data_IF_879912233211
#
_entry.id   IF_879912233211
#
_cell.length_a   1.000
_cell.length_b   1.000
_cell.length_c   1.000
_cell.angle_alpha   90.00
_cell.angle_beta   90.00
_cell.angle_gamma   90.00
#
_symmetry.space_group_name_H-M   'P 1'
#
loop_
_entity.id
_entity.type
_entity.pdbx_description
1 polymer ?
#
# COMPACT_ATOMS: atom_id res chain seq x y z
N UNK A 1 -3.28 -11.83 -6.40
CA UNK A 1 -1.99 -11.93 -6.07
C UNK A 1 -2.23 -12.45 -4.68
N UNK A 2 -2.95 -11.51 -3.40
CA UNK A 2 -2.74 -11.59 -2.31
C UNK A 2 -2.86 -13.38 -1.59
N UNK A 3 -3.67 -13.98 -2.54
CA UNK A 3 -4.15 -15.27 -2.09
C UNK A 3 -2.54 -16.15 -2.88
N UNK A 4 -2.42 -15.70 -3.78
CA UNK A 4 -1.14 -17.33 -4.27
C UNK A 4 -0.03 -16.45 -2.73
N UNK A 5 0.83 -15.43 -2.87
CA UNK A 5 1.29 -15.24 -1.82
C UNK A 5 1.25 -15.50 -0.79
N UNK A 6 -0.05 -15.54 -0.13
CA UNK A 6 -0.34 -16.46 1.14
C UNK A 6 -0.05 -17.58 0.97
N UNK A 7 -1.06 -18.77 -0.31
CA UNK A 7 -0.23 -19.95 0.00
C UNK A 7 0.95 -20.21 -0.28
N UNK A 8 1.95 -19.63 -1.33
CA UNK A 8 3.35 -19.54 -1.39
C UNK A 8 4.02 -19.92 0.22
N UNK A 9 3.57 -18.45 0.84
CA UNK A 9 4.31 -18.60 2.11
C UNK A 9 3.75 -19.83 2.80
N UNK A 10 2.79 -20.40 2.99
CA UNK A 10 2.26 -21.42 3.81
C UNK A 10 3.09 -22.74 3.64
N UNK A 11 3.24 -22.63 1.82
CA UNK A 11 4.24 -23.33 1.47
C UNK A 11 5.42 -23.96 2.01
N UNK A 12 6.78 -22.75 1.98
CA UNK A 12 7.46 -22.54 2.24
C UNK A 12 8.03 -22.86 3.66
N UNK A 13 7.12 -23.22 4.74
CA UNK A 13 6.89 -23.05 6.47
C UNK A 13 7.20 -21.46 6.99
N UNK A 14 7.17 -20.55 6.64
CA UNK A 14 7.60 -19.70 7.15
C UNK A 14 6.71 -19.01 7.88
N UNK A 15 7.54 -18.02 8.55
CA UNK A 15 6.14 -16.61 9.30
C UNK A 15 5.63 -15.81 8.62
N UNK A 16 4.77 -15.51 9.01
CA UNK A 16 3.67 -14.63 8.28
C UNK A 16 4.41 -13.49 7.94
N UNK A 17 3.98 -13.19 6.34
CA UNK A 17 5.07 -11.91 5.70
C UNK A 17 4.09 -10.74 5.81
N UNK A 18 4.90 -9.83 6.28
CA UNK A 18 4.86 -8.24 6.42
C UNK A 18 4.38 -8.17 4.79
N UNK A 19 3.51 -7.32 4.47
CA UNK A 19 3.36 -7.12 3.16
C UNK A 19 2.49 -5.57 3.05
N UNK A 20 2.56 -4.85 2.10
CA UNK A 20 2.09 -3.41 1.70
C UNK A 20 0.97 -4.02 0.54
N UNK A 21 -0.16 -3.10 0.42
CA UNK A 21 -0.74 -2.84 -0.85
C UNK A 21 -0.38 -1.87 -0.93
N UNK A 22 -0.11 -2.34 -2.60
CA UNK A 22 0.00 -1.23 -3.49
C UNK A 22 -0.80 -0.59 -4.23
N UNK A 23 -0.74 0.86 -4.11
CA UNK A 23 -2.37 1.76 -4.79
C UNK A 23 -1.43 2.45 -6.04
N UNK A 24 -2.15 2.19 -7.17
CA UNK A 24 -1.99 3.87 -8.08
C UNK A 24 -2.14 5.00 -7.76
N UNK A 25 -1.37 5.37 -7.38
CA UNK A 25 -0.89 7.26 -7.52
C UNK A 25 -1.28 8.01 -7.96
N UNK A 26 -1.01 7.52 -9.58
CA UNK A 26 -0.14 8.53 -10.80
C UNK A 26 -1.60 8.13 -11.63
N UNK A 27 -2.82 7.40 -11.56
CA UNK A 27 -4.22 7.17 -12.11
C UNK A 27 -3.82 6.65 -13.64
N UNK A 28 -2.91 6.02 -14.38
CA UNK A 28 -2.91 6.00 -15.26
C UNK A 28 -3.14 4.44 -15.26
N UNK A 29 -3.51 3.65 -16.37
CA UNK A 29 -4.43 2.67 -16.31
C UNK A 29 -3.26 1.24 -16.60
N UNK A 30 -2.17 2.00 -17.45
CA UNK A 30 -1.10 1.45 -17.72
C UNK A 30 0.00 0.81 -16.24
N UNK A 31 -0.27 1.23 -15.23
CA UNK A 31 0.51 1.10 -13.96
C UNK A 31 0.05 -0.09 -13.07
N UNK A 32 0.94 -0.70 -12.44
CA UNK A 32 0.65 -1.74 -11.51
C UNK A 32 -0.06 -1.32 -10.29
N UNK A 33 -0.75 -1.88 -9.32
CA UNK A 33 -1.56 -1.38 -7.94
C UNK A 33 -2.85 -1.21 -8.42
N UNK A 34 -3.39 -1.17 -7.39
CA UNK A 34 -4.93 -0.93 -7.16
C UNK A 34 -5.28 0.37 -7.38
N UNK A 35 -6.79 0.29 -7.61
CA UNK A 35 -7.75 1.72 -7.04
C UNK A 35 -7.27 2.04 -5.93
N UNK A 36 -6.78 3.94 -6.08
CA UNK A 36 -7.19 4.34 -4.62
C UNK A 36 -9.13 4.31 -3.70
N UNK A 37 -9.82 3.57 -4.61
CA UNK A 37 -11.39 3.35 -4.06
C UNK A 37 -10.94 1.78 -3.85
N UNK A 38 -10.37 0.83 -3.79
CA UNK A 38 -9.90 -0.17 -3.84
C UNK A 38 -9.44 -0.65 -2.56
N UNK A 39 -8.41 0.32 -1.96
CA UNK A 39 -7.40 0.10 -0.67
C UNK A 39 -8.18 -0.80 0.62
N UNK A 40 -9.13 -0.38 0.81
CA UNK A 40 -10.23 -0.39 1.89
C UNK A 40 -10.27 -2.14 1.95
N UNK A 41 -11.03 -2.67 0.80
CA UNK A 41 -11.50 -3.74 0.36
C UNK A 41 -9.99 -4.82 0.57
N UNK A 42 -8.81 -4.68 -0.41
CA UNK A 42 -8.07 -5.32 -0.23
C UNK A 42 -7.51 -5.69 0.91
N UNK A 43 -6.97 -4.43 1.55
CA UNK A 43 -6.23 -4.35 2.76
C UNK A 43 -7.66 -5.51 3.76
N UNK A 44 -8.46 -4.85 4.09
CA UNK A 44 -9.19 -5.90 4.64
C UNK A 44 -9.47 -7.35 4.36
N UNK A 45 -9.32 -7.48 2.83
CA UNK A 45 -9.06 -8.65 2.29
C UNK A 45 -7.81 -10.01 2.87
N UNK A 46 -6.75 -8.76 2.77
CA UNK A 46 -5.02 -9.49 3.58
C UNK A 46 -5.23 -9.51 4.98
N UNK A 47 -6.18 -8.68 5.65
CA UNK A 47 -6.40 -8.94 7.29
C UNK A 47 -7.08 -10.10 7.59
N UNK A 48 -8.02 -10.50 6.90
CA UNK A 48 -9.52 -11.48 7.44
C UNK A 48 -8.90 -12.76 6.60
N UNK A 49 -8.70 -12.53 5.21
CA UNK A 49 -8.35 -14.21 4.53
C UNK A 49 -7.18 -14.61 4.19
N UNK A 50 -6.13 -14.18 4.52
CA UNK A 50 -4.79 -14.19 4.28
C UNK A 50 -4.20 -14.42 5.22
N UNK A 51 -3.87 -16.06 6.40
CA UNK A 51 -3.49 -16.05 7.26
C UNK A 51 -1.81 -15.92 7.79
N UNK A 52 -1.31 -16.26 6.81
CA UNK A 52 0.20 -16.37 6.16
C UNK A 52 1.14 -14.87 5.91
N UNK A 53 -0.52 -13.94 6.11
CA UNK A 53 0.40 -12.37 5.74
C UNK A 53 -0.40 -11.93 6.63
N UNK A 54 0.81 -10.11 6.78
CA UNK A 54 0.54 -9.47 7.84
C UNK A 54 0.37 -8.27 7.01
N UNK A 55 -0.57 -7.71 7.14
CA UNK A 55 -1.11 -6.12 6.65
C UNK A 55 0.04 -5.82 8.00
N UNK A 56 0.47 -4.38 6.49
CA UNK A 56 1.60 -3.40 7.58
C UNK A 56 1.78 -2.40 7.08
N UNK A 57 1.04 -1.76 6.07
CA UNK A 57 0.88 -0.64 5.01
C UNK A 57 0.23 -0.64 3.54
N UNK A 58 0.64 0.93 3.32
CA UNK A 58 0.72 0.89 2.02
C UNK A 58 1.66 1.54 1.16
N UNK A 59 1.77 0.86 -0.01
CA UNK A 59 2.89 1.78 -0.69
C UNK A 59 2.87 2.62 -2.12
N UNK A 60 3.17 3.14 -3.05
CA UNK A 60 3.19 3.58 -3.84
C UNK A 60 4.46 3.77 -4.92
N UNK A 61 4.59 3.17 -6.19
CA UNK A 61 5.83 3.94 -7.20
C UNK A 61 5.48 5.75 -7.91
N UNK A 62 4.12 5.62 -7.95
CA UNK A 62 4.58 7.46 -8.17
C UNK A 62 4.20 7.29 -9.60
N UNK A 63 4.57 8.55 -10.08
CA UNK A 63 4.43 9.15 -11.90
C UNK A 63 6.02 8.33 -12.18
N UNK A 64 5.87 8.09 -13.86
CA UNK A 64 6.89 7.37 -14.23
C UNK A 64 7.96 8.80 -14.22
N UNK A 65 9.37 8.49 -14.37
CA UNK A 65 10.36 9.41 -14.65
C UNK A 65 10.71 10.20 -13.13
N UNK A 66 10.52 9.82 -11.65
CA UNK A 66 10.18 10.83 -10.89
C UNK A 66 9.52 11.83 -10.65
N UNK A 67 8.61 12.51 -11.53
CA UNK A 67 7.60 13.42 -11.74
C UNK A 67 6.51 13.56 -11.15
N UNK A 68 6.25 12.56 -10.15
CA UNK A 68 5.62 12.32 -8.89
C UNK A 68 5.33 13.96 -8.34
N UNK A 69 4.33 13.91 -8.06
CA UNK A 69 3.91 15.38 -7.49
C UNK A 69 3.16 15.29 -5.78
N UNK A 70 2.78 16.44 -5.47
CA UNK A 70 2.61 16.33 -4.24
C UNK A 70 1.11 15.87 -3.54
N UNK A 71 0.20 15.64 -4.96
CA UNK A 71 -0.98 15.30 -5.09
C UNK A 71 -1.14 13.79 -5.13
N UNK A 72 -0.14 13.16 -5.87
CA UNK A 72 0.10 11.55 -5.53
C UNK A 72 0.45 11.00 -4.49
N UNK A 73 1.57 11.63 -3.51
CA UNK A 73 1.48 11.48 -1.67
C UNK A 73 0.56 11.41 -1.13
N UNK A 74 -0.36 12.87 -1.26
CA UNK A 74 -1.26 12.76 -0.43
C UNK A 74 -2.37 11.89 -0.60
N UNK A 75 -2.79 11.67 -1.74
CA UNK A 75 -3.54 9.93 -2.21
C UNK A 75 -3.30 9.32 -1.73
N UNK A 76 -2.20 8.62 -1.62
CA UNK A 76 -1.71 7.69 -0.87
C UNK A 76 -2.38 7.80 0.73
N UNK A 77 -1.81 9.15 1.31
CA UNK A 77 -1.99 9.19 3.01
C UNK A 77 -3.70 9.45 3.11
N UNK A 78 -4.43 10.14 2.21
CA UNK A 78 -5.72 9.87 2.10
C UNK A 78 -6.58 8.17 2.20
N UNK A 79 -5.55 7.29 1.65
CA UNK A 79 -6.06 5.89 2.05
C UNK A 79 -5.50 5.38 2.95
N UNK A 80 -4.38 5.55 2.94
CA UNK A 80 -3.85 5.58 4.72
C UNK A 80 -4.80 5.53 5.99
N UNK A 81 -5.95 7.14 6.19
CA UNK A 81 -6.51 7.20 6.57
C UNK A 81 -7.77 6.61 7.17
N UNK A 82 -8.58 6.18 5.45
CA UNK A 82 -9.63 5.49 5.00
C UNK A 82 -9.20 3.77 5.72
N UNK A 83 -8.46 3.67 5.47
CA UNK A 83 -7.96 2.50 5.54
C UNK A 83 -7.97 2.12 7.17
N UNK A 84 -7.04 2.94 8.10
CA UNK A 84 -6.50 2.66 9.52
C UNK A 84 -8.30 3.30 10.18
N UNK A 85 -9.27 3.98 9.68
CA UNK A 85 -10.42 4.24 10.37
C UNK A 85 -11.50 3.26 9.74
N UNK A 86 -11.94 2.61 8.65
CA UNK A 86 -12.63 1.41 8.35
C UNK A 86 -12.10 0.24 9.02
N UNK A 87 -10.85 -0.31 9.19
CA UNK A 87 -10.79 -1.60 9.88
C UNK A 87 -10.30 -1.37 11.32
N UNK A 88 -10.00 -0.11 11.96
CA UNK A 88 -9.92 0.23 13.00
C UNK A 88 -8.12 0.29 13.75
N UNK A 89 -7.61 0.32 12.98
CA UNK A 89 -6.26 0.58 12.77
C UNK A 89 -5.39 1.93 13.38
N UNK A 90 -4.41 1.92 14.16
CA UNK A 90 -3.72 3.03 14.35
C UNK A 90 -2.66 3.45 13.14
N UNK A 91 -2.99 4.38 13.12
CA UNK A 91 -2.14 5.45 11.48
C UNK A 91 -0.37 4.03 11.75
N UNK A 92 -0.10 4.57 13.44
CA UNK A 92 1.14 4.08 13.57
C UNK A 92 1.56 2.39 13.07
N UNK A 93 0.50 1.59 12.70
CA UNK A 93 0.69 0.26 12.30
C UNK A 93 0.38 0.43 10.97
N UNK A 94 0.30 1.29 9.90
CA UNK A 94 0.26 1.28 8.89
C UNK A 94 1.34 2.10 7.70
N UNK A 95 2.07 1.93 7.90
CA UNK A 95 3.59 2.31 6.99
C UNK A 95 3.05 2.74 5.82
N UNK A 96 3.44 3.78 5.34
CA UNK A 96 3.73 4.36 3.84
C UNK A 96 4.96 4.43 3.54
N UNK A 97 5.03 3.45 1.90
CA UNK A 97 6.36 2.67 1.01
C UNK A 97 5.91 4.01 -0.03
N UNK A 98 6.64 5.36 0.40
CA UNK A 98 6.62 6.52 -0.56
C UNK A 98 7.88 7.43 -1.14
N UNK A 99 8.08 7.56 -2.13
CA UNK A 99 9.45 8.42 -2.64
C UNK A 99 10.47 7.82 -2.67
N UNK A 100 11.04 7.87 -3.71
CA UNK A 100 11.90 7.28 -4.72
C UNK A 100 13.32 8.48 -4.63
N UNK A 101 14.51 8.18 -5.25
CA UNK A 101 15.88 8.72 -4.98
C UNK A 101 15.84 10.26 -5.50
N UNK A 102 14.66 10.03 -6.80
CA UNK A 102 14.33 11.65 -7.12
C UNK A 102 12.88 12.64 -6.81
N UNK A 103 12.38 11.80 -6.03
CA UNK A 103 10.96 12.85 -5.20
C UNK A 103 11.04 12.64 -3.53
N UNK A 104 12.11 12.31 -3.24
CA UNK A 104 11.91 11.70 -2.02
C UNK A 104 11.57 13.09 -0.72
N UNK A 105 12.02 14.62 -1.26
CA UNK A 105 12.22 16.14 -0.70
C UNK A 105 10.85 16.04 -0.75
N UNK A 106 10.04 15.79 -1.84
CA UNK A 106 8.26 15.91 -1.60
C UNK A 106 7.56 15.05 -1.16
N UNK A 107 8.23 13.97 -1.06
CA UNK A 107 7.13 13.10 0.01
C UNK A 107 7.68 13.27 1.66
N UNK A 108 8.63 13.49 1.99
CA UNK A 108 8.63 14.33 3.12
C UNK A 108 8.40 16.01 3.33
N UNK A 109 7.94 16.24 2.30
CA UNK A 109 6.78 17.32 2.31
C UNK A 109 5.68 17.22 2.62
N UNK A 110 4.94 16.15 2.52
CA UNK A 110 3.47 15.70 2.55
C UNK A 110 3.54 15.05 3.99
N UNK A 111 4.37 14.99 4.66
CA UNK A 111 4.46 13.75 6.09
C UNK A 111 4.28 14.58 6.89
#
# INVERSE_FOLDING_TARGET
MANVLNRVVSSLGRNPLNVMVQVNTSGEASKSGINPSDCVGLAEHVRLHCPNLKFSGLMTIGMPDYTSTPENFKTLLNCRAKVCKELGLSEDHCELSMGMSGDFEQALQVV
#
